data_IF_660048964741
#
_entry.id   IF_660048964741
#
_cell.length_a   1.000
_cell.length_b   1.000
_cell.length_c   1.000
_cell.angle_alpha   90.00
_cell.angle_beta   90.00
_cell.angle_gamma   90.00
#
_symmetry.space_group_name_H-M   'P 1'
#
loop_
_entity.id
_entity.type
_entity.pdbx_description
1 polymer ?
#
# COMPACT_ATOMS: atom_id res chain seq x y z
N UNK A 1 7.08 26.62 -4.61
CA UNK A 1 5.92 27.40 -5.26
C UNK A 1 5.08 26.13 -5.29
N UNK A 2 3.98 26.10 -4.32
CA UNK A 2 2.85 25.11 -4.13
C UNK A 2 1.94 25.65 -4.89
N UNK A 3 1.53 24.57 -6.14
CA UNK A 3 0.59 24.94 -7.39
C UNK A 3 -0.81 24.31 -6.40
N UNK A 4 -1.81 24.86 -6.58
CA UNK A 4 -2.63 24.85 -6.03
C UNK A 4 -3.62 23.69 -7.41
N UNK A 5 -3.17 22.38 -7.19
CA UNK A 5 -4.32 21.35 -8.33
C UNK A 5 -4.91 20.12 -7.26
N UNK A 6 -5.80 20.55 -6.66
CA UNK A 6 -6.40 19.87 -5.47
C UNK A 6 -7.30 19.71 -5.65
N UNK A 7 -7.96 19.63 -7.20
CA UNK A 7 -9.77 19.28 -7.14
C UNK A 7 -9.92 18.46 -8.16
N UNK A 8 -10.15 17.14 -7.51
CA UNK A 8 -10.94 16.08 -7.89
C UNK A 8 -12.48 16.19 -7.81
N UNK A 9 -13.48 16.63 -8.67
CA UNK A 9 -14.28 16.24 -8.24
C UNK A 9 -15.22 14.79 -8.38
N UNK A 10 -15.29 14.61 -7.08
CA UNK A 10 -15.96 12.98 -7.07
C UNK A 10 -17.01 13.03 -6.49
N UNK A 11 -18.02 14.15 -6.94
CA UNK A 11 -19.73 14.27 -6.86
C UNK A 11 -20.57 13.41 -7.52
N UNK A 12 -19.82 12.31 -8.47
CA UNK A 12 -20.43 11.50 -9.19
C UNK A 12 -20.57 10.02 -8.74
N UNK A 13 -20.01 9.84 -7.44
CA UNK A 13 -20.53 8.39 -7.08
C UNK A 13 -21.99 7.91 -6.32
N UNK A 14 -22.57 8.84 -6.42
CA UNK A 14 -24.25 9.13 -5.60
C UNK A 14 -24.97 8.30 -6.76
N UNK A 15 -25.02 7.31 -7.68
CA UNK A 15 -25.75 7.46 -8.89
C UNK A 15 -25.58 6.29 -9.29
N UNK A 16 -25.73 4.54 -8.26
CA UNK A 16 -26.75 3.81 -9.08
C UNK A 16 -26.07 2.33 -8.13
N UNK A 17 -27.63 2.35 -7.52
CA UNK A 17 -27.82 1.21 -6.51
C UNK A 17 -27.09 0.10 -5.95
N UNK A 18 -27.28 -0.05 -4.90
CA UNK A 18 -26.14 -0.99 -3.21
C UNK A 18 -25.48 -2.50 -4.09
N UNK A 19 -25.84 -2.79 -5.27
CA UNK A 19 -24.98 -3.80 -5.32
C UNK A 19 -23.84 -3.39 -6.89
N UNK A 20 -24.21 -2.26 -7.66
CA UNK A 20 -22.80 -1.95 -8.39
C UNK A 20 -21.40 -2.26 -7.80
N UNK A 21 -20.78 -1.68 -6.21
CA UNK A 21 -19.79 -1.61 -5.84
C UNK A 21 -19.16 -2.95 -6.20
N UNK A 22 -20.11 -4.10 -5.43
CA UNK A 22 -19.11 -5.36 -5.96
C UNK A 22 -18.78 -5.64 -7.17
N UNK A 23 -19.70 -5.54 -8.26
CA UNK A 23 -19.11 -5.55 -9.97
C UNK A 23 -17.87 -4.64 -10.00
N UNK A 24 -17.74 -3.33 -9.30
CA UNK A 24 -16.57 -2.35 -9.93
C UNK A 24 -15.25 -3.07 -8.66
N UNK A 25 -15.91 -3.73 -7.82
CA UNK A 25 -14.55 -4.41 -7.11
C UNK A 25 -14.55 -6.07 -7.43
N UNK A 26 -14.68 -6.17 -8.86
CA UNK A 26 -13.98 -7.36 -9.54
C UNK A 26 -15.16 -8.90 -9.15
N UNK A 27 -16.25 -8.93 -8.30
CA UNK A 27 -17.16 -9.89 -8.18
C UNK A 27 -17.09 -11.25 -9.52
N UNK A 28 -17.68 -10.10 -10.58
CA UNK A 28 -17.56 -11.12 -11.81
C UNK A 28 -16.59 -10.63 -13.28
N UNK A 29 -14.97 -10.56 -12.00
CA UNK A 29 -14.27 -10.36 -12.91
C UNK A 29 -13.59 -9.54 -13.96
N UNK A 30 -14.45 -8.49 -13.44
CA UNK A 30 -14.65 -7.04 -14.20
C UNK A 30 -15.35 -7.47 -16.14
N UNK A 31 -15.46 -8.49 -16.08
CA UNK A 31 -16.21 -8.58 -17.57
C UNK A 31 -17.38 -7.75 -18.04
N UNK A 32 -16.89 -7.51 -19.17
CA UNK A 32 -17.65 -6.31 -20.23
C UNK A 32 -17.34 -4.97 -19.75
N UNK A 33 -16.40 -4.86 -18.47
CA UNK A 33 -16.25 -3.48 -18.12
C UNK A 33 -14.80 -2.81 -18.39
N UNK A 34 -14.04 -3.63 -19.20
CA UNK A 34 -12.59 -3.30 -19.44
C UNK A 34 -12.17 -2.46 -20.42
N UNK A 35 -13.32 -3.47 -21.63
CA UNK A 35 -12.67 -2.90 -23.19
C UNK A 35 -14.28 -2.95 -24.32
N UNK A 36 -14.74 -1.61 -24.05
CA UNK A 36 -14.42 -0.70 -23.61
C UNK A 36 -14.45 -0.52 -21.98
N UNK A 37 -14.06 1.08 -21.47
CA UNK A 37 -13.53 1.13 -20.10
C UNK A 37 -14.74 1.48 -19.53
N UNK A 38 -15.25 0.91 -18.55
CA UNK A 38 -16.74 1.54 -18.15
C UNK A 38 -16.07 2.72 -17.06
N UNK A 39 -16.96 3.66 -17.46
CA UNK A 39 -17.05 5.01 -16.58
C UNK A 39 -16.54 4.78 -14.87
N UNK A 40 -17.75 3.98 -14.35
CA UNK A 40 -17.80 3.32 -13.18
C UNK A 40 -16.37 3.01 -12.60
N UNK A 41 -15.89 1.51 -13.33
CA UNK A 41 -14.76 1.12 -13.09
C UNK A 41 -13.56 2.51 -13.43
N UNK A 42 -13.74 3.09 -14.22
CA UNK A 42 -12.23 4.06 -14.37
C UNK A 42 -12.28 5.23 -13.05
N UNK A 43 -13.70 5.76 -12.57
CA UNK A 43 -13.47 6.34 -11.22
C UNK A 43 -12.76 5.48 -10.25
N UNK A 44 -13.43 4.21 -9.88
CA UNK A 44 -13.19 3.53 -8.93
C UNK A 44 -11.63 3.05 -8.80
N UNK A 45 -10.76 2.68 -10.02
CA UNK A 45 -9.54 2.58 -10.49
C UNK A 45 -8.87 3.56 -9.82
N UNK A 46 -9.03 5.07 -10.31
CA UNK A 46 -8.77 6.40 -10.03
C UNK A 46 -8.60 6.43 -8.30
N UNK A 47 -9.69 6.33 -8.02
CA UNK A 47 -9.97 6.55 -6.69
C UNK A 47 -9.01 5.73 -5.35
N UNK A 48 -8.78 4.56 -6.16
CA UNK A 48 -7.83 4.01 -5.60
C UNK A 48 -6.51 3.85 -5.47
N UNK A 49 -6.07 4.13 -6.90
CA UNK A 49 -4.80 5.06 -7.27
C UNK A 49 -4.72 6.25 -6.59
N UNK A 50 -5.36 6.80 -6.25
CA UNK A 50 -4.89 8.50 -5.39
C UNK A 50 -4.76 8.01 -4.06
N UNK A 51 -5.27 7.05 -3.51
CA UNK A 51 -5.19 6.14 -2.16
C UNK A 51 -3.83 5.33 -1.68
N UNK A 52 -3.44 5.14 -3.25
CA UNK A 52 -1.95 4.65 -3.12
C UNK A 52 -1.13 5.32 -3.60
N UNK A 53 -1.23 6.41 -4.48
CA UNK A 53 -0.60 7.81 -4.45
C UNK A 53 -0.11 8.51 -2.89
N UNK A 54 -1.02 8.71 -2.28
CA UNK A 54 -1.09 9.17 -1.11
C UNK A 54 0.46 8.77 -0.29
N UNK A 55 0.35 7.24 -0.16
CA UNK A 55 1.54 6.72 0.58
C UNK A 55 2.70 7.34 -0.21
N UNK A 56 2.88 6.96 -1.41
CA UNK A 56 4.01 7.87 -1.94
C UNK A 56 4.37 9.28 -1.51
N UNK A 57 3.64 9.89 -1.85
CA UNK A 57 4.05 11.23 -1.70
C UNK A 57 4.01 11.38 0.06
N UNK A 58 3.34 11.49 0.83
CA UNK A 58 3.69 11.03 2.15
C UNK A 58 4.96 10.99 2.69
N UNK A 59 5.42 10.05 2.18
CA UNK A 59 7.05 9.24 2.06
C UNK A 59 8.20 10.36 2.44
N UNK A 60 9.15 10.12 3.16
CA UNK A 60 10.58 11.09 3.33
C UNK A 60 11.36 10.33 2.17
N UNK A 61 11.76 10.54 1.09
CA UNK A 61 12.71 10.49 0.15
C UNK A 61 13.96 11.12 0.24
N UNK A 62 14.18 11.96 0.80
CA UNK A 62 15.24 12.98 0.83
C UNK A 62 16.24 11.98 2.35
N UNK A 63 17.07 11.83 1.76
CA UNK A 63 18.16 10.91 2.57
C UNK A 63 19.15 11.70 3.76
N UNK A 64 19.24 13.18 3.27
CA UNK A 64 19.91 13.79 4.13
C UNK A 64 18.86 14.36 5.51
N UNK A 65 17.34 13.98 5.24
CA UNK A 65 16.72 14.06 6.84
C UNK A 65 16.64 13.34 7.59
N UNK A 66 16.63 13.58 8.41
CA UNK A 66 16.80 12.65 9.83
C UNK A 66 15.73 11.79 9.89
N UNK A 67 14.65 12.23 9.15
CA UNK A 67 13.37 11.70 9.29
C UNK A 67 13.34 11.35 8.01
N UNK A 68 14.47 10.38 7.19
CA UNK A 68 14.45 9.79 5.79
C UNK A 68 13.64 8.53 6.25
N UNK A 69 12.81 8.18 5.01
CA UNK A 69 11.97 6.80 5.68
C UNK A 69 10.85 6.67 6.44
N UNK A 70 10.26 8.11 7.06
CA UNK A 70 9.03 7.83 7.59
C UNK A 70 8.00 8.71 7.42
N UNK A 71 6.51 8.57 7.50
CA UNK A 71 5.47 9.65 6.81
C UNK A 71 6.01 10.64 7.49
N UNK A 72 5.49 12.22 6.15
CA UNK A 72 5.64 13.29 6.48
C UNK A 72 4.59 14.12 7.23
N UNK A 73 3.44 13.08 6.87
CA UNK A 73 2.27 13.39 7.33
C UNK A 73 1.50 13.15 9.07
N UNK A 74 0.86 13.57 9.76
CA UNK A 74 0.32 13.03 10.97
C UNK A 74 -1.10 11.84 10.28
N UNK A 75 -1.64 11.07 10.75
CA UNK A 75 -2.67 10.48 10.25
C UNK A 75 -4.08 11.20 9.84
N UNK A 76 -4.38 11.55 11.03
CA UNK A 76 -5.42 12.68 10.80
C UNK A 76 -5.23 13.69 9.84
N UNK A 77 -4.44 13.71 8.93
CA UNK A 77 -3.97 14.87 8.04
C UNK A 77 -3.78 14.64 6.83
N UNK A 78 -3.07 13.00 6.82
CA UNK A 78 -2.34 12.67 5.74
C UNK A 78 -3.36 12.66 4.29
N UNK A 79 -4.67 12.22 4.56
CA UNK A 79 -5.35 12.39 2.48
C UNK A 79 -5.09 13.71 2.62
N UNK A 80 -5.72 14.42 3.44
CA UNK A 80 -5.49 16.07 3.41
C UNK A 80 -4.65 16.47 2.20
N UNK A 81 -3.56 16.62 3.42
CA UNK A 81 -2.45 16.91 2.86
C UNK A 81 -1.43 15.96 1.65
N UNK A 82 -2.36 14.83 0.95
CA UNK A 82 -1.89 14.41 0.08
C UNK A 82 -3.13 14.49 -0.96
N UNK A 83 -4.03 15.17 -1.01
CA UNK A 83 -4.94 16.13 -2.02
C UNK A 83 -5.66 14.86 -2.43
N UNK A 84 -6.18 13.74 -1.63
CA UNK A 84 -6.99 12.91 -2.46
C UNK A 84 -8.41 13.19 -2.30
N UNK A 85 -9.25 13.11 -3.34
CA UNK A 85 -10.15 13.45 -3.85
C UNK A 85 -11.59 12.89 -2.88
N UNK A 86 -10.98 11.95 -2.59
CA UNK A 86 -11.98 10.81 -0.95
C UNK A 86 -11.62 10.98 0.14
N UNK A 87 -10.73 12.01 0.55
CA UNK A 87 -9.78 12.23 1.79
C UNK A 87 -11.17 12.23 3.35
N UNK A 88 -11.88 13.05 2.42
CA UNK A 88 -13.40 13.39 3.67
C UNK A 88 -13.74 12.01 3.84
N UNK A 89 -13.72 10.96 3.21
CA UNK A 89 -14.33 9.42 3.36
C UNK A 89 -13.86 8.64 4.13
N UNK A 90 -12.44 8.47 4.42
CA UNK A 90 -11.84 7.73 5.45
C UNK A 90 -10.96 8.75 6.37
N UNK A 91 -11.02 7.81 7.56
CA UNK A 91 -9.52 8.21 8.91
C UNK A 91 -8.77 6.62 8.60
N UNK A 92 -7.36 7.37 8.53
CA UNK A 92 -6.20 6.88 8.85
C UNK A 92 -6.28 6.15 10.19
N UNK A 93 -6.30 5.04 10.37
CA UNK A 93 -6.52 4.56 11.95
C UNK A 93 -4.76 3.89 12.16
N UNK A 94 -4.20 3.48 11.30
CA UNK A 94 -2.85 2.84 11.44
C UNK A 94 -2.00 3.22 10.08
N UNK A 95 -0.74 3.47 10.86
CA UNK A 95 0.43 3.72 9.84
C UNK A 95 1.37 1.54 9.89
N UNK A 96 1.33 1.60 8.91
CA UNK A 96 2.20 0.36 8.63
C UNK A 96 3.74 0.76 8.55
N UNK A 97 4.87 0.08 9.51
CA UNK A 97 6.03 0.18 9.05
C UNK A 97 6.80 -1.69 8.41
N UNK A 98 7.81 -1.43 7.56
CA UNK A 98 7.79 -2.51 7.50
C UNK A 98 9.75 -2.83 7.82
N UNK A 99 10.54 -3.64 8.01
CA UNK A 99 12.19 -4.38 8.03
C UNK A 99 12.40 -5.26 7.27
N UNK A 100 13.84 -5.87 6.87
CA UNK A 100 13.83 -6.77 6.07
C UNK A 100 15.16 -7.34 6.65
N UNK A 101 14.95 -8.45 7.29
CA UNK A 101 15.90 -9.50 7.18
C UNK A 101 17.25 -9.73 6.14
N UNK A 102 16.67 -9.63 5.15
CA UNK A 102 17.62 -9.91 3.70
C UNK A 102 18.01 -8.38 3.30
N UNK A 103 19.43 -8.08 2.42
CA UNK A 103 19.16 -6.71 1.83
C UNK A 103 18.41 -6.73 0.88
N UNK A 104 18.19 -5.24 0.67
CA UNK A 104 16.79 -4.89 -0.17
C UNK A 104 17.57 -3.59 -1.09
N UNK A 105 17.21 -3.42 -2.32
CA UNK A 105 17.46 -2.01 -2.46
C UNK A 105 17.37 -1.10 -2.06
N UNK A 106 17.95 -0.10 -1.74
CA UNK A 106 17.48 1.62 -0.74
C UNK A 106 16.13 2.32 -1.62
N UNK A 107 15.69 1.99 -2.65
CA UNK A 107 14.85 2.25 -3.34
C UNK A 107 13.35 1.77 -2.89
N UNK A 108 13.57 1.02 -2.14
CA UNK A 108 12.42 0.05 -1.09
C UNK A 108 12.55 0.40 0.22
N UNK A 109 13.64 0.61 0.65
CA UNK A 109 13.99 0.65 2.33
C UNK A 109 15.05 2.13 1.87
N UNK A 110 14.39 3.12 2.41
CA UNK A 110 15.84 4.34 2.23
C UNK A 110 15.99 4.24 3.53
N UNK A 111 17.11 4.86 4.05
CA UNK A 111 17.99 4.78 4.86
C UNK A 111 19.13 6.65 4.91
N UNK A 112 18.82 7.00 6.04
CA UNK A 112 19.03 8.42 6.35
C UNK A 112 20.39 8.19 6.19
N UNK A 113 21.07 9.05 5.93
CA UNK A 113 22.80 9.73 5.65
C UNK A 113 22.70 10.93 7.13
N UNK A 114 21.57 11.14 7.93
CA UNK A 114 21.87 11.50 9.27
C UNK A 114 22.86 10.90 10.45
N UNK A 115 23.37 11.50 10.86
CA UNK A 115 23.97 10.74 12.14
C UNK A 115 22.97 10.52 13.17
N UNK A 116 21.74 11.47 12.97
CA UNK A 116 20.82 11.42 14.28
C UNK A 116 19.58 11.00 13.70
N UNK A 117 19.64 9.79 12.24
CA UNK A 117 18.57 9.11 12.13
C UNK A 117 17.82 8.71 12.86
N UNK A 118 16.22 8.50 12.74
CA UNK A 118 15.45 8.66 13.45
C UNK A 118 15.69 6.94 13.79
N UNK A 119 16.03 6.30 12.34
CA UNK A 119 15.51 4.79 12.36
C UNK A 119 16.77 4.34 11.15
N UNK A 120 17.31 3.29 11.62
CA UNK A 120 18.26 2.66 10.48
C UNK A 120 17.43 1.40 9.66
N UNK A 121 16.63 0.52 10.33
CA UNK A 121 16.58 -0.54 9.87
C UNK A 121 14.90 -0.56 9.37
N UNK A 122 14.07 0.54 10.04
CA UNK A 122 12.55 0.53 9.64
C UNK A 122 12.19 1.52 8.46
N UNK A 123 11.19 1.10 7.42
CA UNK A 123 10.40 2.42 6.71
C UNK A 123 9.00 2.03 7.23
N UNK A 124 8.27 3.70 6.95
CA UNK A 124 6.90 3.75 6.97
C UNK A 124 6.83 2.86 5.26
N UNK A 125 5.77 1.90 5.54
CA UNK A 125 5.48 1.63 4.29
C UNK A 125 3.84 1.33 3.67
N UNK A 126 3.44 2.19 4.60
CA UNK A 126 1.98 2.78 4.40
C UNK A 126 0.62 2.89 5.16
N UNK A 127 -0.39 2.45 5.05
CA UNK A 127 -1.44 2.84 6.20
C UNK A 127 -2.51 1.98 5.84
N UNK A 128 -3.71 2.19 6.98
CA UNK A 128 -4.57 1.30 7.49
C UNK A 128 -6.00 2.99 7.33
N UNK A 129 -6.62 2.54 6.10
CA UNK A 129 -7.90 3.91 6.42
C UNK A 129 -9.59 2.92 6.52
N UNK A 130 -9.95 3.60 7.31
CA UNK A 130 -11.41 3.03 7.56
C UNK A 130 -12.76 4.24 6.92
N UNK A 131 -13.70 3.57 6.34
CA UNK A 131 -14.32 4.56 5.46
C UNK A 131 -15.58 5.20 6.66
N UNK A 132 -15.21 6.88 6.82
CA UNK A 132 -16.09 7.33 8.25
C UNK A 132 -17.45 7.02 8.12
N UNK A 133 -18.64 7.08 8.83
CA UNK A 133 -20.00 7.23 8.15
C UNK A 133 -20.59 7.93 7.25
N UNK A 134 -19.79 9.52 6.92
CA UNK A 134 -20.25 10.10 5.20
C UNK A 134 -19.90 9.13 4.47
N UNK A 135 -18.15 8.47 4.31
CA UNK A 135 -17.84 8.00 3.34
C UNK A 135 -18.37 6.43 3.38
N UNK A 136 -18.96 5.55 4.08
CA UNK A 136 -19.75 4.60 4.03
C UNK A 136 -20.86 4.73 3.24
N UNK A 137 -21.88 5.64 3.77
CA UNK A 137 -23.00 6.57 3.04
C UNK A 137 -22.87 6.67 1.55
N UNK A 138 -21.39 7.17 1.26
CA UNK A 138 -21.13 7.38 -0.19
C UNK A 138 -21.10 6.10 -1.25
N UNK A 139 -20.00 5.10 -0.30
CA UNK A 139 -19.27 4.33 -1.10
C UNK A 139 -20.71 2.87 -1.06
N UNK A 140 -21.78 3.04 -0.14
CA UNK A 140 -22.64 1.71 -0.19
C UNK A 140 -22.01 0.90 0.86
N UNK A 141 -21.05 1.29 1.57
CA UNK A 141 -20.38 -0.29 2.57
C UNK A 141 -19.22 0.45 3.37
N UNK A 142 -19.06 -0.20 4.10
CA UNK A 142 -17.93 0.16 5.43
C UNK A 142 -16.83 -0.59 4.92
N UNK A 143 -15.65 0.06 3.81
CA UNK A 143 -14.43 -0.11 3.68
C UNK A 143 -13.13 -0.13 4.63
N UNK A 144 -12.20 -0.99 4.23
CA UNK A 144 -11.16 -0.89 4.66
C UNK A 144 -10.19 -1.26 3.57
N UNK A 145 -9.19 0.20 3.85
CA UNK A 145 -8.35 0.13 2.72
C UNK A 145 -6.95 0.00 3.43
N UNK A 146 -6.30 -0.75 3.21
CA UNK A 146 -4.67 -1.13 3.30
C UNK A 146 -3.95 -0.63 2.06
N UNK A 147 -3.31 0.67 2.24
CA UNK A 147 -2.60 1.21 1.13
C UNK A 147 -0.74 0.89 1.64
N UNK A 148 -0.50 -0.11 0.58
CA UNK A 148 1.00 -0.01 0.57
C UNK A 148 2.02 0.68 0.00
N UNK A 149 3.31 1.78 0.12
CA UNK A 149 3.95 2.33 -0.66
C UNK A 149 4.33 1.60 -1.40
N UNK A 150 4.62 2.01 -2.86
CA UNK A 150 5.27 1.33 -3.55
C UNK A 150 7.04 1.91 -3.80
N UNK A 151 7.54 1.45 -4.71
CA UNK A 151 8.93 2.38 -4.57
C UNK A 151 9.60 3.32 -4.88
N UNK A 152 10.05 4.25 -3.99
CA UNK A 152 11.12 5.25 -5.10
C UNK A 152 11.44 5.03 -6.23
N UNK A 153 11.19 5.90 -7.05
CA UNK A 153 11.66 5.59 -8.08
C UNK A 153 13.22 5.84 -8.69
N UNK A 154 14.09 4.82 -8.96
CA UNK A 154 14.61 4.99 -9.97
C UNK A 154 14.78 3.66 -11.00
N UNK A 155 14.35 3.89 -12.05
CA UNK A 155 14.10 3.14 -12.94
C UNK A 155 15.82 1.78 -13.04
N UNK A 156 16.77 2.13 -12.98
CA UNK A 156 17.58 1.48 -12.90
C UNK A 156 17.78 0.38 -12.25
N UNK A 157 16.81 0.45 -10.88
CA UNK A 157 17.09 -0.60 -10.48
C UNK A 157 15.89 -2.01 -10.83
N UNK A 158 15.26 -2.02 -11.22
CA UNK A 158 14.55 -3.04 -11.88
C UNK A 158 15.32 -4.15 -12.53
N UNK A 159 16.65 -3.52 -12.65
CA UNK A 159 17.55 -4.60 -13.52
C UNK A 159 18.37 -5.47 -12.51
N UNK A 160 19.16 -4.60 -11.44
CA UNK A 160 19.81 -5.36 -10.40
C UNK A 160 18.79 -6.05 -9.44
N UNK A 161 17.67 -6.14 -9.14
CA UNK A 161 16.76 -7.31 -8.67
C UNK A 161 17.23 -8.37 -9.01
N UNK A 162 17.82 -9.15 -7.82
CA UNK A 162 17.96 -10.83 -7.88
C UNK A 162 16.40 -11.23 -7.44
N UNK A 163 15.84 -11.68 -8.30
CA UNK A 163 14.97 -12.69 -8.55
C UNK A 163 14.68 -13.84 -8.15
N UNK A 164 15.32 -13.57 -6.70
CA UNK A 164 14.91 -15.03 -6.24
C UNK A 164 13.91 -15.41 -5.28
N UNK A 165 13.56 -16.93 -5.48
CA UNK A 165 12.17 -17.50 -5.35
C UNK A 165 12.40 -18.06 -4.23
N UNK A 166 12.26 -18.18 -3.26
CA UNK A 166 11.46 -18.90 -2.21
C UNK A 166 10.22 -19.26 -1.85
N UNK A 167 10.18 -20.34 -1.14
CA UNK A 167 9.22 -21.11 -0.35
C UNK A 167 8.06 -20.26 0.23
N UNK A 168 7.41 -19.49 0.31
CA UNK A 168 5.87 -19.11 1.07
C UNK A 168 5.63 -19.97 2.81
N UNK A 169 6.29 -20.85 2.74
CA UNK A 169 5.86 -21.86 4.48
C UNK A 169 5.74 -21.25 5.12
N UNK A 170 6.35 -19.82 5.81
CA UNK A 170 5.95 -18.87 6.73
C UNK A 170 4.96 -18.03 6.23
N UNK A 171 4.10 -18.03 5.23
CA UNK A 171 3.12 -17.12 5.06
C UNK A 171 1.55 -18.44 5.45
N UNK A 172 1.85 -19.56 4.72
CA UNK A 172 0.78 -20.26 5.55
C UNK A 172 1.17 -21.65 6.30
N UNK A 173 2.03 -21.41 7.71
CA UNK A 173 1.79 -22.23 8.49
C UNK A 173 0.38 -23.41 8.85
N UNK A 174 1.20 -24.69 8.90
CA UNK A 174 -0.52 -25.50 9.24
C UNK A 174 -0.87 -26.32 8.16
N UNK A 175 -0.48 -25.75 6.66
CA UNK A 175 -1.16 -26.66 5.69
C UNK A 175 0.01 -26.49 4.15
N UNK A 176 0.29 -27.46 4.07
CA UNK A 176 1.25 -27.57 2.50
C UNK A 176 0.43 -27.85 1.38
N UNK A 177 -1.06 -27.93 1.58
CA UNK A 177 -1.99 -28.49 0.42
C UNK A 177 -2.17 -26.73 0.47
N UNK A 178 -2.19 -25.92 0.75
CA UNK A 178 -2.74 -24.43 0.71
C UNK A 178 -1.87 -23.21 -0.36
N UNK A 179 -0.70 -24.31 -0.03
CA UNK A 179 0.55 -23.73 -1.33
C UNK A 179 0.71 -24.54 -2.63
N UNK A 180 0.69 -25.79 -2.70
CA UNK A 180 0.64 -26.74 -3.80
C UNK A 180 -0.28 -26.41 -5.03
N UNK A 181 -0.02 -25.14 -4.93
CA UNK A 181 -1.13 -24.88 -6.54
C UNK A 181 -0.57 -24.86 -8.00
N UNK A 182 -0.20 -25.93 -8.54
CA UNK A 182 -0.41 -25.80 -9.41
C UNK A 182 -0.54 -27.27 -10.44
N UNK A 183 -1.13 -27.65 -11.54
CA UNK A 183 -1.60 -28.61 -12.57
C UNK A 183 -0.35 -29.15 -12.80
N UNK A 184 0.86 -29.28 -12.36
CA UNK A 184 2.17 -29.69 -12.76
C UNK A 184 2.48 -30.09 -11.12
N UNK A 185 1.92 -30.28 -9.54
CA UNK A 185 2.06 -30.26 -8.49
C UNK A 185 3.32 -29.44 -8.04
N UNK A 186 3.83 -28.50 -8.66
CA UNK A 186 4.62 -27.98 -8.11
C UNK A 186 4.39 -26.77 -6.95
N UNK A 187 4.93 -26.91 -5.86
CA UNK A 187 5.17 -25.73 -4.74
C UNK A 187 4.91 -24.20 -5.04
N UNK A 188 4.13 -23.45 -4.64
CA UNK A 188 4.13 -22.22 -5.09
C UNK A 188 5.42 -21.44 -4.68
N UNK A 189 6.05 -20.22 -5.45
CA UNK A 189 7.14 -19.71 -4.95
C UNK A 189 6.95 -18.26 -4.66
N UNK A 190 7.36 -17.41 -3.73
CA UNK A 190 7.41 -15.85 -3.88
C UNK A 190 8.79 -14.71 -3.75
N UNK A 191 8.98 -14.23 -4.17
CA UNK A 191 9.70 -12.93 -4.32
C UNK A 191 10.59 -13.33 -2.73
N UNK A 192 11.75 -13.50 -2.82
CA UNK A 192 12.42 -13.40 -0.98
C UNK A 192 12.73 -11.97 -0.95
N UNK A 193 12.76 -10.61 -1.69
CA UNK A 193 12.66 -9.44 -0.89
C UNK A 193 10.88 -8.90 -0.43
N UNK A 194 10.28 -9.37 -1.30
CA UNK A 194 8.47 -9.29 -0.26
C UNK A 194 8.34 -9.93 0.14
N UNK A 195 8.76 -11.28 0.39
CA UNK A 195 8.64 -12.06 1.31
C UNK A 195 9.21 -11.45 3.16
N UNK A 196 10.36 -11.04 2.68
CA UNK A 196 11.45 -10.40 3.55
C UNK A 196 10.99 -8.99 4.12
N UNK A 197 10.25 -8.38 3.26
CA UNK A 197 9.28 -6.83 3.63
C UNK A 197 8.41 -7.11 4.69
N UNK A 198 7.62 -8.44 3.74
CA UNK A 198 6.09 -8.64 4.39
C UNK A 198 6.75 -9.23 6.03
N UNK A 199 7.07 -9.69 6.25
CA UNK A 199 7.51 -10.74 7.19
C UNK A 199 8.20 -10.75 8.46
N UNK A 200 9.30 -10.06 7.79
CA UNK A 200 10.88 -9.82 8.79
C UNK A 200 10.03 -8.71 9.79
N UNK A 201 10.40 -9.04 11.29
CA UNK A 201 10.39 -7.83 12.39
C UNK A 201 11.91 -7.83 12.94
N UNK A 202 12.00 -6.60 13.72
CA UNK A 202 12.96 -6.41 14.58
C UNK A 202 12.31 -5.90 15.84
N UNK A 203 12.69 -7.43 16.96
CA UNK A 203 12.48 -6.90 18.59
C UNK A 203 13.08 -5.52 19.28
N UNK A 204 13.83 -4.71 18.24
CA UNK A 204 14.43 -3.75 19.17
C UNK A 204 13.93 -2.51 18.15
N UNK A 205 12.97 -2.73 17.32
CA UNK A 205 12.41 -1.53 16.81
C UNK A 205 11.29 -1.37 17.21
N UNK A 206 11.42 -0.03 17.93
CA UNK A 206 9.71 0.73 17.83
C UNK A 206 8.65 0.63 17.21
N UNK A 207 8.93 -0.01 16.10
CA UNK A 207 7.66 0.31 14.88
C UNK A 207 7.62 -1.02 14.18
N UNK A 208 9.03 -2.18 14.58
CA UNK A 208 8.88 -3.15 13.82
C UNK A 208 8.69 -4.54 14.76
N UNK A 209 8.45 -4.50 16.03
CA UNK A 209 8.28 -5.29 16.99
C UNK A 209 7.87 -6.62 16.51
N UNK A 210 6.64 -6.20 15.55
CA UNK A 210 5.94 -7.06 14.74
C UNK A 210 6.08 -6.57 13.03
N UNK A 211 6.25 -7.79 12.86
CA UNK A 211 5.57 -8.02 11.07
C UNK A 211 5.40 -7.15 10.49
N UNK A 212 5.37 -6.07 9.47
CA UNK A 212 4.25 -5.31 8.32
C UNK A 212 2.84 -6.67 8.41
N UNK A 213 3.22 -7.45 8.30
CA UNK A 213 1.71 -8.34 7.83
C UNK A 213 0.75 -8.63 9.58
N UNK A 214 1.69 -8.81 10.20
CA UNK A 214 1.12 -9.09 12.11
C UNK A 214 -0.17 -7.33 12.38
N UNK A 215 0.69 -6.19 11.43
CA UNK A 215 0.37 -4.93 12.33
C UNK A 215 -0.90 -4.86 11.55
#
# INVERSE_FOLDING_TARGET
RQRNFCNSDMSGLSGRKNRQWRILNGSDHWKDLIDPLDDGLRRTLIHYGELAQAAHDAFITERFSRFAGDCRYARATLLERCCVGSASYYEVTKNLYATSSVPVPEALMVKSLSREAWNRESNWMGFVAVATDAGKAQLGRREIVVAWRGTSRPLEWINDLQFNLVSPSKLFSGDESRWSVGATGEAAKVHEGWLSIYTSNDPRSPYNQTSARDQ
#
